data_IF_298613012719
#
_entry.id   IF_298613012719
#
_cell.length_a   1.000
_cell.length_b   1.000
_cell.length_c   1.000
_cell.angle_alpha   90.00
_cell.angle_beta   90.00
_cell.angle_gamma   90.00
#
_symmetry.space_group_name_H-M   'P 1'
#
loop_
_entity.id
_entity.type
_entity.pdbx_description
1 polymer ?
#
# COMPACT_ATOMS: atom_id res chain seq x y z
N UNK A 1 24.29 -20.08 -47.80
CA UNK A 1 25.24 -19.37 -46.36
C UNK A 1 25.27 -18.33 -46.28
N UNK A 2 24.16 -17.66 -45.00
CA UNK A 2 24.01 -16.25 -44.65
C UNK A 2 23.20 -15.57 -45.14
N UNK A 3 22.13 -16.31 -44.65
CA UNK A 3 20.73 -15.40 -44.46
C UNK A 3 20.42 -14.21 -42.96
N UNK A 4 20.57 -13.44 -43.19
CA UNK A 4 20.39 -12.03 -42.18
C UNK A 4 19.00 -12.09 -42.08
N UNK A 5 18.60 -12.29 -41.00
CA UNK A 5 16.96 -12.19 -40.86
C UNK A 5 16.82 -11.00 -39.83
N UNK A 6 16.32 -9.70 -40.06
CA UNK A 6 16.16 -8.96 -39.42
C UNK A 6 14.76 -8.99 -38.32
N UNK A 7 15.04 -8.67 -36.92
CA UNK A 7 13.59 -8.98 -35.85
C UNK A 7 13.25 -7.51 -36.24
N UNK A 8 11.95 -7.57 -36.27
CA UNK A 8 11.10 -6.71 -36.61
C UNK A 8 10.14 -6.54 -34.99
N UNK A 9 10.59 -5.76 -34.10
CA UNK A 9 9.91 -5.29 -32.52
C UNK A 9 8.35 -4.86 -33.18
N UNK A 10 7.40 -5.32 -33.26
CA UNK A 10 6.52 -4.71 -33.35
C UNK A 10 5.77 -4.17 -31.96
N UNK A 11 5.82 -3.34 -31.40
CA UNK A 11 5.20 -2.22 -30.12
C UNK A 11 4.22 -2.30 -30.58
N UNK A 12 3.12 -3.25 -30.18
CA UNK A 12 1.87 -2.71 -30.06
C UNK A 12 1.29 -2.14 -28.86
N UNK A 13 1.42 -0.59 -28.88
CA UNK A 13 0.65 -0.23 -27.84
C UNK A 13 -0.74 -0.06 -27.95
N UNK A 14 -1.67 -0.74 -26.91
CA UNK A 14 -2.90 -0.73 -26.88
C UNK A 14 -3.72 0.41 -26.08
N UNK A 15 -4.47 1.13 -26.59
CA UNK A 15 -4.87 2.18 -26.08
C UNK A 15 -6.10 2.10 -25.54
N UNK A 16 -5.09 2.19 -23.78
CA UNK A 16 -6.29 1.87 -22.91
C UNK A 16 -7.42 2.94 -22.36
N UNK A 17 -8.91 2.72 -22.46
CA UNK A 17 -9.57 3.97 -22.18
C UNK A 17 -9.70 4.16 -20.63
N UNK A 18 -9.73 5.09 -20.71
CA UNK A 18 -10.16 5.78 -19.13
C UNK A 18 -11.67 6.16 -19.08
N UNK A 19 -11.94 4.61 -17.65
CA UNK A 19 -13.52 5.17 -17.77
C UNK A 19 -14.06 6.41 -16.66
N UNK A 20 -14.80 7.41 -17.26
CA UNK A 20 -15.17 8.40 -16.60
C UNK A 20 -16.52 8.53 -16.25
N UNK A 21 -16.91 8.01 -15.11
CA UNK A 21 -18.67 8.25 -14.48
C UNK A 21 -18.85 9.74 -14.47
N UNK A 22 -19.73 10.04 -15.23
CA UNK A 22 -20.45 11.43 -15.51
C UNK A 22 -21.52 11.32 -13.63
N UNK A 23 -21.33 12.34 -13.15
CA UNK A 23 -22.76 12.78 -12.37
C UNK A 23 -23.31 14.55 -12.00
N UNK A 24 -24.17 14.79 -12.07
CA UNK A 24 -25.01 16.17 -12.57
C UNK A 24 -24.62 17.12 -11.61
N UNK A 25 -24.12 17.99 -12.48
CA UNK A 25 -24.41 19.56 -12.53
C UNK A 25 -24.46 20.27 -10.92
N UNK A 26 -23.71 20.52 -10.46
CA UNK A 26 -22.76 21.24 -9.25
C UNK A 26 -21.22 22.02 -9.74
N UNK A 27 -20.45 22.81 -10.05
CA UNK A 27 -19.07 22.79 -9.97
C UNK A 27 -18.55 22.29 -9.11
N UNK A 28 -18.31 21.13 -8.53
CA UNK A 28 -17.34 20.49 -7.94
C UNK A 28 -16.54 19.85 -8.71
N UNK A 29 -15.13 20.42 -8.43
CA UNK A 29 -14.61 19.86 -9.59
C UNK A 29 -14.74 17.94 -8.81
N UNK A 30 -15.61 17.30 -10.19
CA UNK A 30 -15.80 15.65 -9.63
C UNK A 30 -13.91 14.79 -9.58
N UNK A 31 -13.66 14.99 -8.38
CA UNK A 31 -12.38 14.14 -7.86
C UNK A 31 -12.49 12.47 -8.55
N UNK A 32 -12.33 12.57 -9.96
CA UNK A 32 -12.33 11.20 -10.11
C UNK A 32 -11.10 10.41 -10.42
N UNK A 33 -11.05 9.09 -9.31
CA UNK A 33 -10.19 8.12 -9.22
C UNK A 33 -9.97 7.15 -10.51
N UNK A 34 -8.74 6.52 -10.80
CA UNK A 34 -8.80 6.07 -12.03
C UNK A 34 -8.32 4.55 -11.42
N UNK A 35 -9.10 3.67 -12.50
CA UNK A 35 -8.95 2.70 -12.35
C UNK A 35 -8.33 1.60 -13.05
N UNK A 36 -7.35 0.97 -12.95
CA UNK A 36 -6.42 0.15 -13.78
C UNK A 36 -6.42 -1.59 -13.51
N UNK A 37 -7.40 -2.19 -14.69
CA UNK A 37 -7.75 -3.14 -14.33
C UNK A 37 -6.68 -4.42 -14.75
N UNK A 38 -6.67 -5.40 -14.03
CA UNK A 38 -5.04 -5.98 -14.08
C UNK A 38 -5.48 -7.07 -15.22
N UNK A 39 -6.52 -7.77 -15.25
CA UNK A 39 -7.35 -8.69 -16.06
C UNK A 39 -8.34 -7.94 -16.98
N UNK A 40 -8.80 -9.06 -17.98
CA UNK A 40 -9.70 -8.27 -19.14
C UNK A 40 -11.23 -7.78 -18.84
N UNK A 41 -11.30 -6.86 -19.42
CA UNK A 41 -12.49 -5.88 -19.26
C UNK A 41 -14.35 -6.18 -19.32
N UNK A 42 -14.22 -7.55 -19.51
CA UNK A 42 -15.30 -8.37 -19.84
C UNK A 42 -16.41 -7.60 -18.69
N UNK A 43 -15.72 -7.73 -17.51
CA UNK A 43 -16.84 -7.16 -16.29
C UNK A 43 -16.45 -6.22 -15.83
N UNK A 44 -15.89 -5.45 -16.40
CA UNK A 44 -15.79 -3.57 -16.31
C UNK A 44 -17.18 -2.67 -15.99
N UNK A 45 -17.39 -2.84 -14.65
CA UNK A 45 -18.34 -1.87 -14.37
C UNK A 45 -19.84 -2.88 -14.13
N UNK A 46 -19.04 -4.10 -13.99
CA UNK A 46 -20.40 -5.05 -13.48
C UNK A 46 -20.53 -5.37 -12.31
N UNK A 47 -19.30 -5.10 -11.07
CA UNK A 47 -19.58 -5.71 -9.92
C UNK A 47 -18.81 -4.77 -9.09
N UNK A 48 -19.23 -4.36 -7.80
CA UNK A 48 -18.47 -3.39 -6.75
C UNK A 48 -16.97 -2.92 -6.63
N UNK A 49 -16.30 -2.15 -6.92
CA UNK A 49 -14.83 -2.03 -7.03
C UNK A 49 -13.93 -2.47 -5.70
N UNK A 50 -14.64 -2.46 -4.70
CA UNK A 50 -14.31 -3.20 -3.30
C UNK A 50 -13.96 -4.97 -3.65
N UNK A 51 -15.04 -5.22 -4.19
CA UNK A 51 -14.88 -6.61 -4.86
C UNK A 51 -13.49 -7.14 -6.03
N UNK A 52 -13.79 -6.54 -6.68
CA UNK A 52 -12.46 -6.41 -7.51
C UNK A 52 -11.36 -6.03 -6.98
N UNK A 53 -11.07 -4.94 -5.94
CA UNK A 53 -9.71 -4.85 -5.60
C UNK A 53 -9.51 -6.25 -4.34
N UNK A 54 -10.32 -6.42 -3.84
CA UNK A 54 -10.09 -8.07 -3.03
C UNK A 54 -9.80 -8.89 -3.81
N UNK A 55 -10.55 -9.29 -5.36
CA UNK A 55 -10.26 -10.15 -6.39
C UNK A 55 -8.72 -10.02 -6.67
N UNK A 56 -7.80 -9.06 -6.56
CA UNK A 56 -6.80 -8.74 -7.24
C UNK A 56 -6.65 -8.22 -9.06
N UNK A 57 -8.20 -7.73 -9.33
CA UNK A 57 -8.38 -7.79 -10.63
C UNK A 57 -7.89 -6.22 -10.89
N UNK A 58 -8.23 -5.26 -9.81
CA UNK A 58 -8.13 -3.71 -10.23
C UNK A 58 -7.12 -2.75 -8.85
N UNK A 59 -6.83 -1.69 -9.65
CA UNK A 59 -5.60 -1.30 -8.59
C UNK A 59 -6.29 -0.01 -8.81
N UNK A 60 -6.62 0.85 -7.84
CA UNK A 60 -7.27 2.33 -8.23
C UNK A 60 -6.08 3.28 -7.84
N UNK A 61 -5.96 4.05 -8.52
CA UNK A 61 -4.99 6.00 -8.36
C UNK A 61 -6.08 6.54 -7.87
N UNK A 62 -5.71 7.31 -6.69
CA UNK A 62 -6.58 8.67 -6.26
C UNK A 62 -5.48 9.90 -6.37
N UNK A 63 -5.56 10.86 -7.30
CA UNK A 63 -5.19 12.04 -7.19
C UNK A 63 -5.41 12.71 -5.90
N UNK A 64 -4.01 13.77 -5.43
CA UNK A 64 -4.31 14.75 -4.78
C UNK A 64 -4.81 14.46 -3.13
N UNK A 65 -4.13 12.88 -3.01
CA UNK A 65 -4.35 12.96 -1.09
C UNK A 65 -3.08 13.24 -0.52
N UNK A 66 -2.57 14.11 -0.60
CA UNK A 66 -1.21 14.95 0.19
C UNK A 66 -0.82 15.91 -0.87
N UNK A 67 -0.39 17.07 -0.20
CA UNK A 67 0.03 17.81 -0.84
C UNK A 67 1.43 17.96 -1.17
N UNK A 68 1.99 18.59 -2.01
CA UNK A 68 3.53 18.81 -2.11
C UNK A 68 4.65 19.04 -1.55
N UNK A 69 3.90 20.16 -0.52
CA UNK A 69 4.72 20.17 0.40
C UNK A 69 4.53 19.42 2.39
N UNK A 70 3.62 18.47 1.79
CA UNK A 70 3.62 17.03 2.62
C UNK A 70 4.43 16.20 2.43
N UNK A 71 4.54 15.99 0.53
CA UNK A 71 5.35 14.90 0.56
C UNK A 71 6.77 15.33 0.52
N UNK A 72 7.11 16.58 0.27
CA UNK A 72 8.37 17.06 0.43
C UNK A 72 9.28 16.96 1.88
N UNK A 73 8.20 17.07 2.77
CA UNK A 73 8.52 17.03 4.51
C UNK A 73 8.89 15.86 5.03
N UNK A 74 8.20 14.46 4.30
CA UNK A 74 7.98 13.23 5.14
C UNK A 74 9.30 12.69 3.77
N UNK A 75 9.13 12.94 2.64
CA UNK A 75 10.52 12.87 1.86
C UNK A 75 11.92 13.34 2.72
N UNK A 76 12.36 14.48 3.17
CA UNK A 76 12.89 14.72 3.66
C UNK A 76 13.54 14.01 5.15
N UNK A 77 11.89 14.01 5.80
CA UNK A 77 12.46 13.15 6.95
C UNK A 77 12.99 11.78 7.21
N UNK A 78 12.47 10.58 5.46
CA UNK A 78 13.22 9.46 5.28
C UNK A 78 14.14 9.45 4.97
N UNK A 79 15.22 10.72 4.18
CA UNK A 79 16.25 10.89 4.15
C UNK A 79 17.29 11.03 5.45
N UNK A 80 16.80 12.11 6.07
CA UNK A 80 17.97 11.89 7.36
C UNK A 80 17.88 11.03 8.01
N UNK A 81 16.76 10.51 8.27
CA UNK A 81 16.50 9.27 9.13
C UNK A 81 17.25 7.74 8.61
N UNK A 82 17.97 7.79 6.94
CA UNK A 82 18.87 7.12 6.13
C UNK A 82 20.42 7.70 6.77
N UNK A 83 20.39 8.79 7.57
CA UNK A 83 21.71 9.21 7.51
C UNK A 83 21.99 8.75 8.77
N UNK A 84 21.08 9.30 9.88
CA UNK A 84 20.85 8.83 11.33
C UNK A 84 21.15 7.45 11.32
N UNK A 85 20.88 6.38 10.70
CA UNK A 85 21.91 5.01 10.65
C UNK A 85 23.04 5.10 10.33
N UNK A 86 23.03 5.38 9.05
CA UNK A 86 24.46 5.04 8.35
C UNK A 86 25.83 5.30 9.76
N UNK A 87 25.43 6.64 11.04
CA UNK A 87 26.26 6.47 12.27
C UNK A 87 26.22 5.92 12.67
N UNK A 88 25.03 4.62 13.51
CA UNK A 88 24.99 3.69 14.08
C UNK A 88 25.53 2.53 13.91
N UNK A 89 24.89 1.90 12.79
CA UNK A 89 25.49 0.89 12.32
C UNK A 89 27.09 0.45 11.70
N UNK A 90 27.34 1.50 11.68
CA UNK A 90 28.97 0.82 11.41
C UNK A 90 29.78 0.03 12.57
N UNK A 91 28.86 -0.64 13.50
CA UNK A 91 29.31 -1.67 14.56
C UNK A 91 28.72 -2.60 14.64
N UNK A 92 27.95 -3.09 14.13
CA UNK A 92 26.90 -4.21 14.01
C UNK A 92 26.17 -4.41 12.73
N UNK A 93 26.69 -6.21 12.10
CA UNK A 93 26.35 -6.64 11.62
C UNK A 93 24.74 -7.05 11.22
N UNK A 94 23.88 -6.16 10.26
CA UNK A 94 22.24 -6.77 10.03
C UNK A 94 22.33 -7.66 9.43
N UNK A 95 21.97 -8.49 9.98
CA UNK A 95 21.05 -10.00 9.69
C UNK A 95 20.54 -10.14 8.73
N UNK A 96 19.90 -8.78 7.74
CA UNK A 96 18.84 -8.40 7.10
C UNK A 96 19.85 -8.35 5.59
N UNK A 97 19.71 -9.10 4.85
CA UNK A 97 20.07 -9.50 3.70
C UNK A 97 20.94 -8.35 2.64
N UNK A 98 21.95 -8.67 2.62
CA UNK A 98 23.43 -7.39 2.59
C UNK A 98 23.26 -7.34 0.74
N UNK A 99 21.66 -7.08 0.02
CA UNK A 99 21.92 -6.82 -1.43
C UNK A 99 20.17 -5.93 -1.41
N UNK A 100 19.74 -5.37 -0.67
CA UNK A 100 19.03 -4.71 -0.96
C UNK A 100 18.97 -3.21 -0.78
N UNK A 101 19.48 -2.22 -1.68
CA UNK A 101 19.13 -0.81 -1.03
C UNK A 101 18.07 -0.06 -0.88
N UNK A 102 17.27 -0.40 -0.02
CA UNK A 102 16.03 -0.12 0.21
C UNK A 102 16.10 0.23 2.13
N UNK A 103 16.10 1.37 2.27
CA UNK A 103 15.66 1.87 3.91
C UNK A 103 14.60 1.80 3.42
N UNK A 104 14.05 1.47 5.24
CA UNK A 104 12.48 1.09 5.74
C UNK A 104 12.68 1.58 6.84
N UNK A 105 11.33 2.62 7.32
CA UNK A 105 11.43 3.15 8.74
C UNK A 105 9.77 2.95 8.97
N UNK A 106 9.50 2.31 10.29
CA UNK A 106 8.20 2.44 10.75
C UNK A 106 7.94 4.11 11.06
N UNK A 107 6.76 3.89 10.82
CA UNK A 107 6.39 6.02 11.32
C UNK A 107 6.53 5.91 12.30
N UNK A 108 6.28 4.54 13.22
CA UNK A 108 5.97 4.93 14.73
C UNK A 108 7.47 4.44 15.07
N UNK A 109 8.28 4.35 14.37
CA UNK A 109 9.55 4.36 15.48
C UNK A 109 10.39 5.90 15.63
N UNK A 110 10.52 6.01 17.31
CA UNK A 110 10.85 7.33 17.92
C UNK A 110 11.97 7.69 17.42
N UNK A 111 12.87 7.09 16.89
CA UNK A 111 14.50 6.89 16.79
C UNK A 111 14.89 7.76 15.49
N UNK A 112 13.65 7.01 14.41
CA UNK A 112 13.48 7.30 13.66
C UNK A 112 12.78 9.23 13.17
N UNK A 113 11.37 9.03 13.28
CA UNK A 113 10.47 10.24 13.34
C UNK A 113 10.00 10.83 14.54
N UNK A 114 9.87 12.16 14.46
CA UNK A 114 9.21 13.13 15.18
C UNK A 114 8.25 13.04 15.67
N UNK A 115 6.64 13.95 16.10
CA UNK A 115 5.64 13.69 16.19
C UNK A 115 4.99 14.45 15.09
N UNK A 116 5.69 15.09 14.39
CA UNK A 116 5.27 15.66 13.12
C UNK A 116 5.03 15.30 12.26
N UNK A 117 6.05 14.24 11.79
CA UNK A 117 6.18 12.97 10.66
C UNK A 117 4.79 12.00 11.14
N UNK A 118 4.55 11.74 12.11
CA UNK A 118 3.40 10.67 12.67
C UNK A 118 2.15 11.66 12.12
N UNK A 119 2.39 12.93 13.08
CA UNK A 119 1.02 13.56 12.08
C UNK A 119 0.67 14.11 10.96
N UNK A 120 1.54 14.18 10.07
CA UNK A 120 1.17 14.44 8.64
C UNK A 120 0.95 13.35 7.89
N UNK A 121 1.53 12.02 8.41
CA UNK A 121 0.82 10.46 7.31
C UNK A 121 0.01 10.17 8.34
N UNK A 122 -0.87 10.22 9.82
CA UNK A 122 -2.12 10.28 9.65
C UNK A 122 -3.00 11.32 9.63
N UNK A 123 -2.85 12.25 8.79
CA UNK A 123 -3.33 13.38 8.37
C UNK A 123 -3.57 13.11 6.23
N UNK A 124 -2.55 12.43 6.26
CA UNK A 124 -3.20 11.78 4.57
C UNK A 124 -3.70 10.52 4.76
N UNK A 125 -3.21 9.69 6.05
CA UNK A 125 -3.87 8.23 5.77
C UNK A 125 -5.86 8.59 5.96
N UNK A 126 -5.87 9.79 6.78
CA UNK A 126 -7.15 9.83 7.33
C UNK A 126 -7.66 10.58 5.76
N UNK A 127 -7.36 11.74 5.41
CA UNK A 127 -7.73 12.08 3.81
C UNK A 127 -7.88 10.55 2.68
N UNK A 128 -7.28 9.71 2.75
CA UNK A 128 -7.13 8.50 1.90
C UNK A 128 -8.96 8.07 2.28
N UNK A 129 -8.86 7.24 3.82
CA UNK A 129 -9.70 6.62 4.28
C UNK A 129 -11.32 7.04 3.84
N UNK A 130 -11.11 9.06 4.49
CA UNK A 130 -12.11 9.92 3.69
C UNK A 130 -12.96 9.56 2.68
N UNK A 131 -11.76 9.67 1.37
CA UNK A 131 -12.16 9.61 -0.04
C UNK A 131 -12.78 8.01 -0.18
N UNK A 132 -12.12 7.10 0.58
CA UNK A 132 -13.01 5.81 0.28
C UNK A 132 -14.13 5.84 0.54
N UNK A 133 -14.55 6.15 2.05
CA UNK A 133 -16.06 5.93 2.39
C UNK A 133 -16.90 6.76 1.22
N UNK A 134 -16.55 8.07 1.19
CA UNK A 134 -17.29 8.70 0.16
C UNK A 134 -17.77 8.44 -0.81
N UNK A 135 -16.52 8.06 -1.66
CA UNK A 135 -16.71 7.21 -3.30
C UNK A 135 -16.29 5.83 -3.86
N UNK A 136 -15.90 4.98 -2.75
CA UNK A 136 -15.69 3.78 -2.72
C UNK A 136 -16.27 2.69 -1.84
N UNK A 137 -17.25 3.41 -0.98
CA UNK A 137 -17.55 2.33 0.28
C UNK A 137 -17.61 0.81 -0.19
N UNK A 138 -17.62 0.10 -1.48
CA UNK A 138 -18.18 -0.98 -1.58
C UNK A 138 -16.61 -1.72 -0.91
N UNK A 139 -15.49 -0.91 -0.94
CA UNK A 139 -14.17 -0.94 -0.15
C UNK A 139 -14.32 -2.11 1.36
N UNK A 140 -15.12 -1.30 1.88
CA UNK A 140 -15.81 -1.35 3.48
C UNK A 140 -16.52 -2.26 3.90
N UNK A 141 -17.53 -2.39 2.78
CA UNK A 141 -18.92 -3.07 2.81
C UNK A 141 -18.26 -4.62 2.24
N UNK A 142 -17.42 -4.86 1.85
CA UNK A 142 -16.56 -6.17 1.06
C UNK A 142 -15.43 -6.70 1.96
N UNK A 143 -14.61 -5.80 2.39
CA UNK A 143 -13.01 -6.15 2.60
C UNK A 143 -13.27 -6.16 4.18
N UNK A 144 -13.73 -5.11 4.84
CA UNK A 144 -13.86 -4.67 5.80
C UNK A 144 -15.25 -5.22 7.18
N UNK A 145 -16.49 -4.68 6.90
CA UNK A 145 -17.36 -4.90 7.03
C UNK A 145 -17.68 -6.69 7.74
N UNK A 146 -18.04 -6.92 9.30
CA UNK A 146 -17.66 -8.37 9.97
C UNK A 146 -19.26 -8.78 9.15
N UNK A 147 -19.13 -9.99 8.48
CA UNK A 147 -20.35 -10.85 7.93
C UNK A 147 -19.68 -12.55 8.14
N UNK A 148 -21.14 -13.22 8.04
CA UNK A 148 -20.53 -14.75 8.25
C UNK A 148 -19.95 -15.05 6.70
N UNK A 149 -19.50 -14.11 5.67
CA UNK A 149 -18.38 -14.43 4.50
C UNK A 149 -17.33 -13.26 4.69
N UNK A 150 -17.49 -12.84 5.72
CA UNK A 150 -16.09 -12.13 5.92
C UNK A 150 -14.65 -12.92 5.42
N UNK A 151 -14.63 -14.11 6.47
CA UNK A 151 -13.57 -15.09 6.13
C UNK A 151 -12.55 -15.18 4.73
N UNK A 152 -14.14 -15.78 4.06
CA UNK A 152 -13.61 -16.38 2.52
C UNK A 152 -13.20 -14.84 1.82
N UNK A 153 -13.59 -13.71 2.06
CA UNK A 153 -13.52 -12.51 1.09
C UNK A 153 -11.76 -11.96 1.71
N UNK A 154 -11.35 -12.48 2.80
CA UNK A 154 -9.76 -12.07 3.64
C UNK A 154 -8.84 -12.50 2.30
N UNK A 155 -7.64 -12.07 2.16
CA UNK A 155 -6.32 -12.70 1.76
C UNK A 155 -6.06 -13.40 2.53
N UNK A 156 -5.47 -14.64 2.05
CA UNK A 156 -5.10 -15.67 2.36
C UNK A 156 -3.30 -15.02 3.64
N UNK A 157 -2.86 -15.54 4.74
CA UNK A 157 -2.19 -15.14 5.38
C UNK A 157 -0.67 -15.78 4.91
N UNK A 158 -0.03 -15.30 5.56
CA UNK A 158 1.61 -15.71 4.84
C UNK A 158 2.16 -17.35 5.06
N UNK A 159 0.83 -17.81 5.84
CA UNK A 159 1.14 -19.31 5.80
C UNK A 159 -0.16 -19.82 4.13
N UNK A 160 -0.35 -18.97 3.79
CA UNK A 160 -1.33 -19.55 2.50
C UNK A 160 -2.73 -20.07 3.25
N UNK A 161 -3.02 -19.82 4.23
CA UNK A 161 -4.36 -20.29 5.31
C UNK A 161 -5.22 -19.02 5.10
N UNK A 162 -6.56 -19.40 5.35
CA UNK A 162 -7.69 -18.13 5.00
C UNK A 162 -8.33 -17.83 6.48
N UNK A 163 -7.80 -16.87 6.76
CA UNK A 163 -8.13 -16.10 8.25
C UNK A 163 -9.57 -16.94 8.66
N UNK A 164 -9.47 -18.19 10.01
CA UNK A 164 -10.96 -18.56 10.25
C UNK A 164 -11.39 -17.35 11.32
N UNK A 165 -11.34 -16.49 12.49
CA UNK A 165 -11.70 -15.78 13.02
C UNK A 165 -12.23 -14.47 12.91
N UNK A 166 -13.46 -14.30 11.96
CA UNK A 166 -14.28 -13.16 11.96
C UNK A 166 -13.69 -11.63 13.09
N UNK A 167 -13.65 -10.53 12.23
CA UNK A 167 -13.95 -9.68 13.13
C UNK A 167 -14.72 -9.66 14.70
N UNK A 168 -15.22 -8.64 15.57
CA UNK A 168 -16.44 -8.45 16.29
C UNK A 168 -17.37 -7.99 15.81
N UNK A 169 -18.33 -8.91 15.89
CA UNK A 169 -19.48 -8.58 15.04
C UNK A 169 -20.36 -7.12 15.09
N UNK A 170 -19.77 -6.38 16.57
CA UNK A 170 -21.06 -5.39 16.56
C UNK A 170 -19.77 -4.22 15.99
N UNK A 171 -18.77 -4.16 15.54
CA UNK A 171 -18.17 -3.52 14.71
C UNK A 171 -18.82 -3.16 13.30
N UNK A 172 -19.44 -4.00 12.43
CA UNK A 172 -20.49 -3.81 12.11
C UNK A 172 -22.05 -2.76 12.01
N UNK A 173 -21.84 -2.75 13.34
CA UNK A 173 -23.13 -1.43 13.97
C UNK A 173 -22.53 -0.15 14.23
N UNK A 174 -21.37 -0.06 14.68
CA UNK A 174 -20.45 1.04 15.17
C UNK A 174 -19.81 1.48 13.90
N UNK A 175 -19.63 1.21 13.26
CA UNK A 175 -18.58 1.79 11.89
C UNK A 175 -18.86 2.03 10.55
N UNK A 176 -19.16 3.26 10.37
CA UNK A 176 -20.29 3.51 8.76
C UNK A 176 -19.21 3.38 7.86
N UNK A 177 -17.27 2.74 7.70
CA UNK A 177 -16.80 3.17 6.90
C UNK A 177 -15.45 2.50 7.68
N UNK A 178 -14.14 2.71 6.98
CA UNK A 178 -12.99 2.64 7.27
C UNK A 178 -12.10 4.07 7.82
N UNK A 179 -12.64 5.23 8.29
CA UNK A 179 -12.52 5.92 9.01
C UNK A 179 -12.81 5.55 10.35
N UNK A 180 -14.29 5.17 10.56
CA UNK A 180 -14.73 4.80 11.84
C UNK A 180 -13.66 3.71 12.54
N UNK A 181 -13.38 2.69 11.92
CA UNK A 181 -12.19 1.29 12.26
C UNK A 181 -11.05 2.03 12.06
N UNK A 182 -10.53 3.12 11.97
CA UNK A 182 -9.24 3.39 12.20
C UNK A 182 -9.40 4.25 13.37
N UNK A 183 -10.40 5.26 13.37
CA UNK A 183 -10.22 6.13 14.99
C UNK A 183 -10.65 5.19 15.64
N UNK A 184 -11.18 4.48 16.22
CA UNK A 184 -11.43 3.03 17.16
C UNK A 184 -10.42 2.05 17.97
N UNK A 185 -9.05 2.21 16.85
CA UNK A 185 -7.94 1.49 17.18
C UNK A 185 -8.60 0.01 16.38
N UNK A 186 -9.25 -0.51 15.54
CA UNK A 186 -9.74 -1.28 15.06
C UNK A 186 -9.02 -2.05 13.59
N UNK A 187 -7.83 -1.51 13.42
CA UNK A 187 -7.07 -2.20 12.31
C UNK A 187 -5.62 -3.13 12.69
N UNK A 188 -5.84 -4.24 11.87
CA UNK A 188 -4.69 -4.71 12.21
C UNK A 188 -3.38 -3.88 10.82
N UNK A 189 -2.38 -3.75 11.38
CA UNK A 189 -1.48 -3.24 10.21
C UNK A 189 -0.05 -4.21 10.02
N UNK A 190 0.43 -4.71 8.63
CA UNK A 190 1.17 -5.05 8.19
C UNK A 190 2.65 -4.97 9.02
N UNK A 191 3.42 -6.32 9.17
CA UNK A 191 4.56 -5.88 9.89
C UNK A 191 5.66 -4.85 9.76
N UNK A 192 6.05 -3.90 10.56
CA UNK A 192 6.33 -2.76 10.50
C UNK A 192 5.96 -1.78 9.85
N UNK A 193 4.78 -1.51 9.65
CA UNK A 193 3.95 -0.76 9.50
C UNK A 193 2.97 0.13 9.88
N UNK A 194 2.70 1.48 9.96
CA UNK A 194 3.02 1.80 8.49
C UNK A 194 4.20 2.66 8.35
N UNK A 195 4.53 2.84 7.09
CA UNK A 195 6.44 2.92 7.14
C UNK A 195 6.75 3.79 5.74
N UNK A 196 7.75 4.50 6.03
CA UNK A 196 8.04 5.14 4.75
C UNK A 196 9.44 4.34 4.51
N UNK A 197 8.90 4.41 3.05
CA UNK A 197 10.76 3.05 2.32
C UNK A 197 11.35 4.38 1.66
N UNK A 198 12.37 4.36 1.62
CA UNK A 198 13.71 4.97 0.65
C UNK A 198 14.46 4.09 -0.26
N UNK A 199 14.44 3.74 -1.62
CA UNK A 199 15.18 3.43 -2.59
C UNK A 199 16.22 4.05 -3.17
N UNK A 200 17.12 4.09 -3.32
CA UNK A 200 18.29 4.70 -3.57
C UNK A 200 18.24 3.84 -5.28
N UNK A 201 19.73 4.15 -6.08
CA UNK A 201 19.85 3.35 -7.10
C UNK A 201 20.43 1.87 -6.79
N UNK A 202 19.45 1.43 -7.98
CA UNK A 202 19.34 -0.51 -7.44
C UNK A 202 18.51 -0.73 -6.54
N UNK A 203 17.97 0.27 -5.89
CA UNK A 203 16.96 0.08 -5.03
C UNK A 203 15.70 -0.72 -5.41
N UNK A 204 15.08 -1.24 -4.87
CA UNK A 204 13.63 -2.33 -5.34
C UNK A 204 13.46 -3.29 -3.59
N UNK A 205 12.21 -3.81 -4.38
CA UNK A 205 11.60 -4.18 -2.93
C UNK A 205 11.03 -5.57 -3.56
N UNK A 206 11.41 -7.01 -3.85
CA UNK A 206 10.88 -8.12 -4.53
C UNK A 206 9.62 -8.23 -4.47
N UNK A 207 9.03 -9.30 -5.60
CA UNK A 207 7.85 -9.18 -5.53
C UNK A 207 6.99 -10.00 -4.59
N UNK A 208 5.97 -9.58 -3.83
CA UNK A 208 5.65 -10.17 -2.97
C UNK A 208 4.08 -9.99 -2.65
N UNK A 209 3.34 -10.18 -1.58
CA UNK A 209 2.05 -9.83 -1.36
C UNK A 209 1.88 -9.77 0.29
N UNK A 210 0.90 -8.87 0.07
CA UNK A 210 1.07 -7.85 1.87
C UNK A 210 0.37 -8.75 2.80
N UNK A 211 -0.46 -9.61 2.36
CA UNK A 211 -1.06 -10.46 2.97
C UNK A 211 -2.25 -9.60 4.05
N UNK A 212 -2.70 -8.92 3.88
CA UNK A 212 -4.17 -8.03 4.05
C UNK A 212 -4.83 -6.77 3.32
N UNK A 213 -6.33 -6.97 4.01
CA UNK A 213 -6.86 -6.80 3.22
C UNK A 213 -6.63 -5.54 2.12
N UNK A 214 -6.31 -4.45 2.69
CA UNK A 214 -5.91 -3.50 1.64
C UNK A 214 -4.59 -2.90 1.91
N UNK A 215 -4.29 -2.42 1.00
CA UNK A 215 -2.45 -1.36 0.78
C UNK A 215 -3.06 -0.22 0.11
N UNK A 216 -2.24 0.66 0.75
CA UNK A 216 -2.22 2.14 0.08
C UNK A 216 -0.97 2.25 0.05
N UNK A 217 -0.62 2.62 -0.75
CA UNK A 217 0.85 3.66 -1.39
C UNK A 217 1.38 5.22 -1.89
N UNK A 218 1.23 5.92 -0.82
CA UNK A 218 1.80 7.21 -1.57
C UNK A 218 2.77 7.58 -1.78
N UNK A 219 3.26 8.26 -3.01
CA UNK A 219 4.52 8.10 -3.77
C UNK A 219 4.81 9.74 -2.74
N UNK A 220 5.99 10.19 -2.49
CA UNK A 220 6.37 11.17 -1.72
C UNK A 220 7.72 11.59 -2.87
N UNK A 221 7.98 11.33 -4.08
CA UNK A 221 8.74 11.17 -5.06
C UNK A 221 8.36 11.65 -6.46
N UNK A 222 8.61 12.37 -7.22
CA UNK A 222 8.03 12.02 -8.40
C UNK A 222 9.05 11.48 -9.98
N UNK A 223 8.38 10.53 -10.69
CA UNK A 223 9.03 10.10 -11.39
C UNK A 223 9.25 10.93 -13.08
N UNK A 224 9.06 12.30 -12.38
CA UNK A 224 9.42 13.41 -13.68
C UNK A 224 10.76 13.99 -13.50
N UNK A 225 11.73 13.89 -12.42
CA UNK A 225 12.76 14.62 -11.79
C UNK A 225 13.18 13.97 -10.67
N UNK A 226 12.88 12.72 -9.74
CA UNK A 226 13.34 12.66 -8.62
C UNK A 226 14.46 10.94 -8.84
N UNK A 227 13.90 10.69 -9.68
CA UNK A 227 14.20 9.04 -9.89
C UNK A 227 13.74 9.09 -11.91
N UNK A 228 14.61 7.67 -11.84
CA UNK A 228 15.10 7.19 -13.36
C UNK A 228 14.69 5.52 -12.64
N UNK A 229 13.73 4.65 -13.94
CA UNK A 229 13.56 3.27 -13.33
C UNK A 229 11.79 3.25 -12.57
N UNK A 230 12.61 2.52 -11.41
CA UNK A 230 11.38 2.77 -10.09
C UNK A 230 9.84 2.62 -10.51
N UNK A 231 8.86 2.49 -9.53
CA UNK A 231 7.12 2.66 -9.66
C UNK A 231 6.64 1.49 -8.64
N UNK A 232 5.58 0.79 -8.87
CA UNK A 232 5.14 -0.62 -8.33
C UNK A 232 4.88 -1.17 -9.66
N UNK A 233 5.31 -2.65 -9.60
CA UNK A 233 5.00 -3.83 -10.60
C UNK A 233 4.31 -4.19 -10.25
N UNK A 234 2.94 -4.81 -10.90
CA UNK A 234 1.95 -5.71 -10.40
C UNK A 234 2.03 -6.78 -11.71
N UNK A 235 1.04 -8.07 -10.93
CA UNK A 235 1.25 -9.04 -11.81
C UNK A 235 -0.30 -9.65 -12.13
N UNK A 236 -1.18 -10.20 -13.15
CA UNK A 236 -2.56 -10.44 -13.06
C UNK A 236 -2.12 -11.50 -12.80
N UNK A 237 -3.86 -12.21 -11.86
CA UNK A 237 -3.99 -13.54 -11.80
C UNK A 237 -3.94 -13.75 -9.98
N UNK A 238 -4.19 -12.87 -9.22
CA UNK A 238 -4.16 -12.60 -7.88
C UNK A 238 -3.78 -13.80 -7.19
N UNK A 239 -4.22 -14.72 -6.37
CA UNK A 239 -3.91 -15.92 -5.44
C UNK A 239 -2.47 -16.94 -6.59
N UNK A 240 -3.39 -16.92 -7.52
CA UNK A 240 -2.60 -18.18 -8.42
C UNK A 240 -1.23 -17.56 -9.25
N UNK A 241 -1.04 -15.85 -8.46
CA UNK A 241 0.38 -15.79 -8.39
C UNK A 241 1.60 -16.28 -7.72
N UNK A 242 2.78 -16.25 -8.06
CA UNK A 242 3.36 -17.01 -7.20
C UNK A 242 4.16 -15.70 -6.71
N UNK A 243 5.02 -15.69 -5.36
CA UNK A 243 5.38 -14.45 -4.86
C UNK A 243 6.78 -14.09 -5.56
N UNK A 244 6.84 -14.86 -6.24
CA UNK A 244 8.34 -14.63 -7.22
C UNK A 244 7.97 -15.24 -8.86
N UNK A 245 7.06 -14.13 -8.78
CA UNK A 245 6.81 -14.79 -10.50
C UNK A 245 7.94 -15.06 -11.18
N UNK A 246 8.23 -15.85 -12.35
CA UNK A 246 8.85 -15.59 -13.34
C UNK A 246 7.80 -14.79 -14.56
N UNK A 247 8.77 -13.80 -15.12
CA UNK A 247 8.87 -12.85 -16.34
C UNK A 247 8.22 -11.33 -15.55
N UNK A 248 8.68 -10.17 -16.57
CA UNK A 248 7.75 -9.06 -16.32
C UNK A 248 6.65 -8.41 -15.42
N UNK A 249 6.24 -7.83 -14.90
CA UNK A 249 5.18 -7.17 -14.47
C UNK A 249 4.22 -7.07 -15.66
N UNK A 250 2.62 -7.40 -15.62
CA UNK A 250 2.10 -6.66 -16.45
C UNK A 250 1.26 -5.53 -16.46
N UNK A 251 1.63 -3.99 -15.17
CA UNK A 251 1.09 -2.98 -14.77
C UNK A 251 2.70 -2.48 -14.25
N UNK A 252 3.37 -1.70 -14.92
CA UNK A 252 3.89 -1.04 -13.35
C UNK A 252 3.36 0.49 -13.71
N UNK A 253 3.07 0.97 -12.35
CA UNK A 253 2.43 2.33 -12.01
C UNK A 253 3.26 2.88 -11.32
N UNK A 254 3.44 4.52 -11.77
CA UNK A 254 4.45 5.80 -10.98
C UNK A 254 3.54 6.98 -11.24
N UNK A 255 3.07 6.55 -10.05
CA UNK A 255 1.70 8.28 -10.36
C UNK A 255 2.43 8.95 -9.43
N UNK A 256 2.22 10.52 -9.50
CA UNK A 256 2.69 11.37 -8.84
C UNK A 256 2.47 11.72 -7.79
N UNK A 257 3.90 12.15 -6.82
CA UNK A 257 3.40 12.40 -5.36
C UNK A 257 1.99 13.20 -5.32
N UNK A 258 1.97 12.46 -3.98
CA UNK A 258 0.67 12.86 -3.31
C UNK A 258 -0.39 12.40 -3.46
N UNK A 259 -0.31 11.33 -4.93
CA UNK A 259 -1.50 10.44 -5.03
C UNK A 259 -1.60 9.11 -4.25
N UNK A 260 -3.11 8.81 -3.96
CA UNK A 260 -2.79 7.27 -3.37
C UNK A 260 -2.89 5.91 -4.42
N UNK A 261 -2.37 4.75 -4.55
CA UNK A 261 -2.31 3.85 -4.90
C UNK A 261 -3.03 2.72 -4.09
N UNK A 262 -3.70 2.10 -4.63
CA UNK A 262 -4.71 0.73 -3.78
C UNK A 262 -4.83 -0.19 -4.47
N UNK A 263 -4.79 -1.27 -3.37
CA UNK A 263 -4.72 -2.87 -4.04
C UNK A 263 -4.97 -3.38 -2.79
N UNK A 264 -5.91 -4.65 -3.32
CA UNK A 264 -6.11 -5.93 -1.98
C UNK A 264 -4.95 -6.38 -1.72
N UNK A 265 -4.21 -7.16 -0.67
CA UNK A 265 -3.34 -8.25 -0.06
C UNK A 265 -3.07 -9.06 -0.95
N UNK A 266 -3.93 -10.00 -2.02
CA UNK A 266 -3.76 -10.99 -2.74
C UNK A 266 -2.64 -10.65 -3.92
N UNK A 267 -3.02 -9.30 -4.48
CA UNK A 267 -2.24 -8.80 -4.87
C UNK A 267 -0.66 -8.83 -5.36
N UNK A 268 -0.30 -10.27 -5.96
CA UNK A 268 1.49 -9.88 -6.27
C UNK A 268 1.80 -9.06 -7.27
N UNK A 269 2.69 -8.00 -6.14
CA UNK A 269 3.48 -6.72 -6.85
C UNK A 269 4.58 -6.66 -6.34
N UNK A 270 5.46 -5.49 -6.72
CA UNK A 270 7.03 -5.04 -6.59
C UNK A 270 7.41 -3.55 -6.30
N UNK A 271 8.28 -3.16 -5.54
CA UNK A 271 8.61 -1.91 -6.00
C UNK A 271 9.99 -2.02 -7.07
N UNK A 272 9.54 -1.61 -8.39
CA UNK A 272 10.79 -1.96 -9.45
C UNK A 272 11.93 -1.39 -9.44
N UNK A 273 13.17 -1.79 -9.94
CA UNK A 273 14.37 -1.68 -9.31
C UNK A 273 14.21 0.36 -9.98
N UNK A 274 15.04 0.93 -8.96
CA UNK A 274 15.28 2.69 -9.32
C UNK A 274 16.75 2.61 -10.01
N UNK A 275 16.92 3.32 -11.22
CA UNK A 275 18.13 2.65 -11.70
C UNK A 275 19.26 4.48 -11.28
N UNK A 276 18.13 5.69 -11.14
CA UNK A 276 18.97 6.82 -10.73
C UNK A 276 17.65 7.53 -9.65
N UNK A 277 18.35 8.45 -8.89
CA UNK A 277 17.92 8.93 -7.85
C UNK A 277 17.34 8.10 -6.29
N UNK A 278 16.02 9.09 -6.13
CA UNK A 278 15.28 8.77 -4.61
C UNK A 278 13.88 8.21 -5.13
N UNK A 279 13.44 7.40 -5.22
CA UNK A 279 12.15 6.38 -5.19
C UNK A 279 11.68 6.67 -3.42
N UNK A 280 10.74 7.45 -2.89
CA UNK A 280 10.04 7.42 -1.59
C UNK A 280 8.78 6.96 -2.07
N UNK A 281 8.19 6.29 -1.32
CA UNK A 281 6.99 5.85 -0.96
C UNK A 281 6.82 5.54 0.86
N UNK A 282 5.45 6.41 1.08
CA UNK A 282 4.69 6.33 2.57
C UNK A 282 3.58 4.93 2.26
N UNK A 283 4.11 3.84 2.98
CA UNK A 283 2.99 2.59 2.77
C UNK A 283 2.09 2.29 3.89
N UNK A 284 1.26 1.80 3.92
CA UNK A 284 -0.23 0.97 5.25
C UNK A 284 -0.47 0.15 4.16
N UNK A 285 -0.58 -1.16 4.92
CA UNK A 285 -1.00 -2.58 4.37
C UNK A 285 -1.78 -2.85 5.92
N UNK A 286 -3.16 -2.59 6.01
CA UNK A 286 -4.39 -3.13 7.19
C UNK A 286 -5.49 -4.16 6.74
N UNK A 287 -5.81 -4.73 7.59
CA UNK A 287 -7.45 -5.38 8.16
C UNK A 287 -7.86 -5.36 9.21
N UNK A 288 -9.24 -5.63 9.19
CA UNK A 288 -9.77 -5.54 10.42
C UNK A 288 -9.18 -6.15 11.41
N UNK A 289 -9.13 -5.70 12.48
CA UNK A 289 -8.47 -6.47 13.76
C UNK A 289 -9.65 -7.55 14.49
N UNK A 290 -8.86 -8.85 14.35
CA UNK A 290 -9.55 -9.17 15.03
C UNK A 290 -9.10 -9.96 16.71
N UNK A 291 -10.09 -10.77 16.91
CA UNK A 291 -9.47 -11.41 18.47
C UNK A 291 -7.83 -12.23 18.53
N UNK A 292 -8.20 -12.80 17.57
CA UNK A 292 -6.47 -13.44 17.23
C UNK A 292 -5.09 -12.28 16.42
N UNK A 293 -5.76 -11.22 16.16
CA UNK A 293 -4.85 -10.74 15.76
C UNK A 293 -3.23 -10.27 16.96
N UNK A 294 -1.90 -10.29 16.04
CA UNK A 294 -0.86 -9.92 16.96
C UNK A 294 -0.87 -8.34 17.34
N UNK A 295 -0.31 -8.55 18.84
CA UNK A 295 -0.87 -7.23 19.75
C UNK A 295 0.24 -6.23 19.01
N UNK A 296 1.59 -6.53 18.70
CA UNK A 296 2.80 -5.75 17.82
C UNK A 296 2.05 -4.97 16.75
N UNK A 297 1.01 -5.66 15.41
CA UNK A 297 0.61 -5.50 14.79
C UNK A 297 -0.94 -4.56 15.21
N UNK A 298 -1.12 -3.78 15.93
CA UNK A 298 -2.45 -3.24 16.38
C UNK A 298 -2.22 -1.78 17.11
N UNK A 299 -0.29 -1.31 16.92
CA UNK A 299 -0.48 0.40 17.35
C UNK A 299 -0.53 1.08 16.43
N UNK A 300 -0.32 0.75 14.92
CA UNK A 300 -0.12 1.25 13.54
C UNK A 300 1.03 2.48 14.19
N UNK A 301 0.73 3.82 13.78
CA UNK A 301 1.52 5.28 13.39
C UNK A 301 1.45 5.31 15.65
N UNK A 302 1.02 4.73 16.49
CA UNK A 302 1.72 4.92 17.63
C UNK A 302 2.95 4.13 18.26
N UNK A 303 4.13 4.52 18.60
CA UNK A 303 5.00 3.97 19.25
C UNK A 303 4.33 2.82 20.08
N UNK A 304 4.73 1.68 20.05
CA UNK A 304 4.63 0.37 21.08
C UNK A 304 4.50 0.76 22.53
N UNK A 305 3.51 0.63 23.71
CA UNK A 305 3.93 1.48 24.84
C UNK A 305 5.05 0.52 25.52
N UNK A 306 5.79 2.21 25.87
CA UNK A 306 7.06 1.35 26.62
C UNK A 306 6.12 1.21 28.15
N UNK A 307 6.57 -0.13 28.60
CA UNK A 307 5.80 -0.35 29.78
C UNK A 307 6.98 -0.36 30.52
N UNK A 308 7.09 0.76 31.59
CA UNK A 308 8.57 0.92 32.90
C UNK A 308 8.98 -0.47 33.00
N UNK A 309 9.93 -0.74 33.04
CA UNK A 309 10.43 -2.28 33.56
C UNK A 309 9.84 -2.44 35.05
N UNK A 310 9.54 -1.09 35.95
CA UNK A 310 9.12 -1.79 37.32
C UNK A 310 7.25 -1.65 36.85
N UNK A 311 6.48 -1.22 36.08
CA UNK A 311 5.06 -1.53 36.20
C UNK A 311 4.80 -2.81 36.45
N UNK A 312 4.41 -3.95 37.48
CA UNK A 312 4.09 -5.14 37.85
C UNK A 312 2.49 -4.63 37.52
N UNK A 313 1.38 -5.18 36.25
CA UNK A 313 0.04 -4.94 36.04
C UNK A 313 -0.14 -5.95 36.41
N UNK A 314 -1.34 -5.56 37.84
CA UNK A 314 -2.18 -6.25 38.39
C UNK A 314 -2.92 -7.15 37.57
N UNK A 315 -2.67 -8.42 37.64
CA UNK A 315 -3.44 -9.63 36.61
C UNK A 315 -5.30 -9.49 37.76
#
# INVERSE_FOLDING_TARGET
PGGCQAFTLSHLAKKRRDVIFPLNSGENEVVTHKVHWLQQPAQEGQRPLGEAIAEGKAVVCIPDMASLDDCNSLFSAGLAACEGRGSAVRGQSSFWCPNFSMNRFSVSDPTAFGSDVVQSCDKILLCVLDHLDNHIPSIFEYLFKPSAEWASRQPLNAKLEQPEVPPEGHLADLCDGLRDLYMMGNLEWSEGEPAINIYEANGYFGAHKDHLALTVLIPLTSPMGDFVGGGTGFWAGNRQVSENPQGPPDLVLKPPPGSALIFGGDVTHAGMPVIQGYRSVFVCSFSTRTPVSPQDRLHGMQAPPQVSPNFKGSS
#
